data_IF_717119257192
#
_entry.id   IF_717119257192
#
_cell.length_a   1.000
_cell.length_b   1.000
_cell.length_c   1.000
_cell.angle_alpha   90.00
_cell.angle_beta   90.00
_cell.angle_gamma   90.00
#
_symmetry.space_group_name_H-M   'P 1'
#
loop_
_entity.id
_entity.type
_entity.pdbx_description
1 polymer ?
#
# COMPACT_ATOMS: atom_id res chain seq x y z
N UNK A 1 34.28 41.81 13.84
CA UNK A 1 33.13 41.55 13.25
C UNK A 1 33.49 40.81 11.41
N UNK A 2 34.06 41.36 10.65
CA UNK A 2 34.93 41.23 9.64
C UNK A 2 35.53 39.82 9.69
N UNK A 3 35.98 39.40 10.75
CA UNK A 3 36.87 38.13 10.77
C UNK A 3 36.41 36.99 10.47
N UNK A 4 35.10 36.57 11.63
CA UNK A 4 34.20 35.94 11.78
C UNK A 4 33.22 35.40 10.68
N UNK A 5 33.16 36.73 9.97
CA UNK A 5 32.22 36.15 8.95
C UNK A 5 32.84 35.15 7.88
N UNK A 6 34.28 35.97 7.45
CA UNK A 6 35.08 35.14 6.56
C UNK A 6 35.17 33.58 7.08
N UNK A 7 35.34 33.33 8.40
CA UNK A 7 35.86 31.79 8.75
C UNK A 7 34.45 31.55 8.57
N UNK A 8 33.41 31.76 8.65
CA UNK A 8 31.88 31.38 8.58
C UNK A 8 31.56 30.33 6.83
N UNK A 9 32.07 31.04 6.17
CA UNK A 9 31.80 31.39 4.47
C UNK A 9 33.22 29.93 4.01
N UNK A 10 34.15 30.09 4.50
CA UNK A 10 35.60 29.16 4.54
C UNK A 10 35.18 27.79 5.12
N UNK A 11 34.44 27.89 5.83
CA UNK A 11 34.36 26.76 6.67
C UNK A 11 32.67 25.73 5.88
N UNK A 12 31.60 26.73 5.52
CA UNK A 12 30.88 25.81 4.63
C UNK A 12 30.95 25.64 3.07
N UNK A 13 31.89 26.70 2.58
CA UNK A 13 32.87 26.02 1.31
C UNK A 13 33.73 24.74 1.50
N UNK A 14 34.29 24.79 2.70
CA UNK A 14 35.40 23.48 2.40
C UNK A 14 34.08 21.89 3.00
N UNK A 15 32.91 22.49 3.51
CA UNK A 15 32.05 21.28 3.75
C UNK A 15 31.17 20.76 2.33
N UNK A 16 30.88 21.99 1.88
CA UNK A 16 30.33 21.40 0.36
C UNK A 16 31.58 21.24 -0.55
N UNK A 17 33.05 21.35 -0.61
CA UNK A 17 33.69 20.90 -1.28
C UNK A 17 34.10 19.48 -1.01
N UNK A 18 34.09 19.29 0.20
CA UNK A 18 34.00 17.82 0.84
C UNK A 18 32.90 17.18 0.44
N UNK A 19 31.89 17.30 -0.08
CA UNK A 19 30.70 16.43 -0.12
C UNK A 19 30.87 16.42 -1.39
N UNK A 20 31.35 17.12 -2.38
CA UNK A 20 31.62 17.08 -3.95
C UNK A 20 32.82 16.67 -4.80
N UNK A 21 34.37 16.42 -3.91
CA UNK A 21 35.47 15.90 -3.93
C UNK A 21 35.14 14.38 -3.49
N UNK A 22 34.41 13.58 -2.59
CA UNK A 22 34.41 12.45 -2.51
C UNK A 22 34.12 11.15 -3.34
N UNK A 23 33.12 11.39 -4.07
CA UNK A 23 32.24 10.54 -4.64
C UNK A 23 31.19 10.89 -6.04
N UNK A 24 32.33 11.10 -7.18
CA UNK A 24 32.34 11.27 -8.38
C UNK A 24 31.45 10.07 -8.90
N UNK A 25 32.35 8.93 -8.19
CA UNK A 25 32.24 6.91 -8.58
C UNK A 25 30.50 6.54 -7.70
N UNK A 26 29.85 7.23 -6.90
CA UNK A 26 28.46 6.74 -6.17
C UNK A 26 27.27 7.30 -6.98
N UNK A 27 27.54 8.40 -7.85
CA UNK A 27 26.06 8.58 -8.97
C UNK A 27 26.24 7.82 -9.98
N UNK A 28 27.70 7.27 -10.31
CA UNK A 28 27.94 6.61 -11.91
C UNK A 28 27.82 5.22 -11.43
N UNK A 29 27.25 4.42 -9.73
CA UNK A 29 26.80 3.31 -9.76
C UNK A 29 25.57 3.17 -9.21
N UNK A 30 24.70 4.16 -9.47
CA UNK A 30 23.03 3.95 -9.71
C UNK A 30 22.54 2.99 -10.72
N UNK A 31 23.21 3.21 -11.86
CA UNK A 31 22.72 2.41 -12.66
C UNK A 31 23.38 1.07 -12.41
N UNK A 32 24.46 0.94 -11.41
CA UNK A 32 24.45 -0.64 -10.99
C UNK A 32 24.36 -0.69 -9.66
N UNK A 33 23.03 -0.44 -8.72
CA UNK A 33 22.32 -0.68 -7.46
C UNK A 33 21.36 -1.55 -9.07
N UNK A 34 21.88 -2.65 -9.54
CA UNK A 34 20.81 -4.01 -9.34
C UNK A 34 19.64 -3.61 -8.25
N UNK A 35 18.99 -2.68 -8.25
CA UNK A 35 17.51 -3.37 -7.74
C UNK A 35 17.87 -4.64 -8.13
N UNK A 36 18.12 -5.05 -7.02
CA UNK A 36 17.67 -7.00 -7.22
C UNK A 36 15.61 -7.07 -6.96
N UNK A 37 15.34 -6.37 -8.35
CA UNK A 37 14.25 -7.18 -8.12
C UNK A 37 14.40 -8.52 -7.83
N UNK A 38 13.82 -8.56 -6.60
CA UNK A 38 13.39 -9.67 -5.82
C UNK A 38 11.99 -9.89 -6.75
N UNK A 39 12.85 -10.55 -8.13
CA UNK A 39 12.02 -11.61 -8.70
C UNK A 39 10.78 -12.23 -7.48
N UNK A 40 9.94 -11.83 -7.99
CA UNK A 40 8.81 -12.53 -6.83
C UNK A 40 9.39 -13.96 -6.52
N UNK A 41 10.00 -14.42 -5.62
CA UNK A 41 10.04 -15.91 -5.13
C UNK A 41 9.10 -16.76 -6.37
N UNK A 42 9.32 -17.52 -6.96
CA UNK A 42 8.79 -18.43 -8.04
C UNK A 42 7.74 -18.82 -6.71
N UNK A 43 6.90 -18.70 -7.63
CA UNK A 43 5.48 -18.94 -7.08
C UNK A 43 5.54 -20.97 -6.95
N UNK A 44 5.81 -21.50 -5.84
CA UNK A 44 6.41 -22.51 -5.87
C UNK A 44 5.14 -23.51 -6.62
N UNK A 45 5.23 -23.23 -8.07
CA UNK A 45 4.19 -24.23 -8.08
C UNK A 45 4.02 -25.21 -8.31
N UNK A 46 2.57 -25.45 -7.60
CA UNK A 46 2.33 -26.75 -7.71
C UNK A 46 2.55 -27.59 -8.91
N UNK A 47 2.88 -28.79 -8.18
CA UNK A 47 3.23 -29.99 -9.27
C UNK A 47 2.37 -29.83 -10.47
N UNK A 48 2.65 -29.35 -12.11
CA UNK A 48 1.51 -28.98 -12.56
C UNK A 48 0.97 -30.30 -13.26
N UNK A 49 1.58 -31.40 -13.05
CA UNK A 49 1.09 -32.64 -12.83
C UNK A 49 -0.26 -32.90 -11.88
N UNK A 50 -0.82 -32.33 -10.85
CA UNK A 50 -1.80 -32.24 -10.36
C UNK A 50 -2.54 -31.51 -10.71
N UNK A 51 -2.44 -30.24 -12.12
CA UNK A 51 -3.82 -29.74 -12.00
C UNK A 51 -4.08 -29.79 -13.63
N UNK A 52 -3.37 -30.33 -14.35
CA UNK A 52 -3.79 -30.94 -15.64
C UNK A 52 -5.52 -32.00 -16.14
N UNK A 53 -5.81 -32.32 -15.19
CA UNK A 53 -7.08 -33.19 -14.36
C UNK A 53 -8.31 -32.58 -14.54
N UNK A 54 -7.85 -31.14 -14.23
CA UNK A 54 -9.25 -29.99 -13.40
C UNK A 54 -10.01 -28.99 -14.20
N UNK A 55 -9.96 -29.31 -15.78
CA UNK A 55 -10.62 -28.47 -16.84
C UNK A 55 -11.99 -28.68 -16.56
N UNK A 56 -12.53 -28.72 -15.57
CA UNK A 56 -14.03 -28.89 -15.20
C UNK A 56 -14.49 -28.02 -14.66
N UNK A 57 -14.17 -26.74 -13.91
CA UNK A 57 -15.14 -26.22 -13.49
C UNK A 57 -16.39 -25.31 -14.18
N UNK A 58 -17.12 -26.29 -14.87
CA UNK A 58 -18.33 -26.29 -15.53
C UNK A 58 -19.49 -26.27 -14.41
N UNK A 59 -19.37 -25.45 -13.14
CA UNK A 59 -20.36 -25.08 -12.28
C UNK A 59 -21.11 -23.93 -12.02
N UNK A 60 -22.32 -23.17 -12.38
CA UNK A 60 -23.19 -23.88 -12.59
C UNK A 60 -24.48 -22.72 -13.08
N UNK A 61 -25.20 -23.11 -14.54
CA UNK A 61 -25.76 -22.24 -15.07
C UNK A 61 -27.04 -23.12 -15.20
N UNK A 62 -27.21 -24.04 -14.85
CA UNK A 62 -28.66 -25.45 -15.33
C UNK A 62 -28.68 -25.88 -13.77
N UNK A 63 -30.14 -25.65 -12.83
CA UNK A 63 -30.11 -26.40 -11.79
C UNK A 63 -30.72 -25.87 -10.91
N UNK A 64 -32.50 -25.20 -10.73
CA UNK A 64 -33.51 -25.45 -9.56
C UNK A 64 -33.47 -23.83 -9.28
N UNK A 65 -34.49 -23.37 -9.64
CA UNK A 65 -35.54 -22.45 -9.44
C UNK A 65 -35.97 -22.37 -8.24
N UNK A 66 -34.90 -22.15 -6.58
CA UNK A 66 -35.39 -22.08 -5.72
C UNK A 66 -35.37 -20.42 -5.88
N UNK A 67 -35.94 -19.63 -5.44
CA UNK A 67 -36.27 -18.19 -4.87
C UNK A 67 -35.44 -18.09 -3.89
N UNK A 68 -34.02 -17.52 -3.94
CA UNK A 68 -32.75 -17.37 -3.19
C UNK A 68 -33.17 -15.73 -3.01
N UNK A 69 -33.83 -15.29 -1.65
CA UNK A 69 -33.87 -14.11 -0.78
C UNK A 69 -32.62 -13.99 -1.30
N UNK A 70 -32.03 -12.77 -1.21
CA UNK A 70 -30.53 -12.20 -1.46
C UNK A 70 -29.68 -12.45 -0.02
N UNK A 71 -29.00 -14.20 0.38
CA UNK A 71 -28.08 -14.22 0.97
C UNK A 71 -26.80 -13.79 0.62
N UNK A 72 -26.64 -12.75 2.02
CA UNK A 72 -25.91 -12.55 2.56
C UNK A 72 -24.56 -13.35 2.37
N UNK A 73 -23.18 -12.83 1.43
CA UNK A 73 -22.06 -13.31 1.65
C UNK A 73 -22.02 -14.59 2.99
N UNK A 74 -22.64 -14.28 4.10
CA UNK A 74 -22.89 -15.20 5.56
C UNK A 74 -22.92 -16.29 5.16
N UNK A 75 -24.00 -16.62 4.22
CA UNK A 75 -24.50 -18.09 3.65
C UNK A 75 -23.56 -19.08 2.82
N UNK A 76 -22.49 -18.41 2.21
CA UNK A 76 -21.94 -18.51 1.19
C UNK A 76 -20.42 -19.63 2.32
N UNK A 77 -20.30 -20.61 1.87
CA UNK A 77 -18.80 -21.57 2.67
C UNK A 77 -17.97 -20.77 1.39
N UNK A 78 -17.09 -19.80 2.54
CA UNK A 78 -15.67 -18.94 2.22
C UNK A 78 -14.68 -20.17 2.18
N UNK A 79 -14.81 -21.32 2.58
CA UNK A 79 -14.26 -22.62 2.63
C UNK A 79 -12.87 -22.49 0.80
N UNK A 80 -13.79 -22.10 -0.02
CA UNK A 80 -12.86 -22.47 -1.04
C UNK A 80 -12.18 -21.08 -1.52
N UNK A 81 -12.93 -20.54 -1.11
CA UNK A 81 -11.61 -19.01 -1.10
C UNK A 81 -10.10 -18.77 -0.19
N UNK A 82 -10.70 -19.22 0.83
CA UNK A 82 -9.46 -19.67 1.54
C UNK A 82 -8.68 -20.56 1.13
N UNK A 83 -8.86 -21.54 0.50
CA UNK A 83 -8.02 -22.98 0.14
C UNK A 83 -7.07 -21.96 -0.91
N UNK A 84 -8.21 -21.28 -2.00
CA UNK A 84 -7.67 -20.45 -3.41
C UNK A 84 -6.19 -19.85 -2.54
N UNK A 85 -6.39 -19.43 -1.66
CA UNK A 85 -5.79 -17.98 -0.83
C UNK A 85 -4.34 -18.58 -0.72
N UNK A 86 -4.52 -19.70 0.48
CA UNK A 86 -3.45 -20.81 0.88
C UNK A 86 -2.47 -21.61 -0.39
N UNK A 87 -3.67 -21.84 -1.21
CA UNK A 87 -2.72 -22.53 -2.99
C UNK A 87 -1.82 -22.00 -3.14
N UNK A 88 -2.02 -20.12 -3.44
CA UNK A 88 -1.04 -18.83 -3.65
C UNK A 88 -0.02 -18.64 -2.96
N UNK A 89 0.18 -19.46 -1.95
CA UNK A 89 1.02 -19.44 -0.90
C UNK A 89 0.67 -18.13 0.04
N UNK A 90 -0.84 -17.77 0.63
CA UNK A 90 -0.80 -16.69 1.34
C UNK A 90 -1.09 -17.33 2.76
N UNK A 91 -0.84 -16.94 4.05
CA UNK A 91 -1.27 -17.16 5.45
C UNK A 91 -2.33 -16.57 5.68
N UNK A 92 -3.61 -17.04 6.61
CA UNK A 92 -4.20 -16.50 7.08
C UNK A 92 -3.81 -17.21 8.25
N UNK A 93 -3.85 -15.63 9.20
CA UNK A 93 -3.53 -15.28 10.14
C UNK A 93 -4.41 -15.44 11.41
N UNK A 94 -5.95 -15.16 10.89
CA UNK A 94 -7.11 -14.94 11.73
C UNK A 94 -8.11 -14.32 10.99
N UNK A 95 -9.21 -14.96 11.27
CA UNK A 95 -10.50 -14.63 10.52
C UNK A 95 -11.64 -14.17 11.90
N UNK A 96 -12.41 -13.10 11.20
CA UNK A 96 -13.60 -13.06 12.26
C UNK A 96 -14.50 -12.45 11.45
N UNK A 97 -15.36 -13.28 11.93
CA UNK A 97 -16.94 -13.23 10.88
C UNK A 97 -18.03 -11.85 11.54
N UNK A 98 -18.25 -10.57 11.74
CA UNK A 98 -18.94 -9.82 12.19
C UNK A 98 -20.99 -10.08 12.26
N UNK A 99 -21.22 -9.79 13.06
CA UNK A 99 -22.79 -10.15 13.31
C UNK A 99 -23.57 -8.86 12.04
N UNK A 100 -23.36 -8.11 11.55
CA UNK A 100 -23.33 -7.29 10.27
C UNK A 100 -23.50 -7.96 9.02
N UNK A 101 -22.67 -9.14 9.24
CA UNK A 101 -22.38 -10.03 7.19
C UNK A 101 -20.94 -9.50 7.25
N UNK A 102 -20.22 -8.30 7.65
CA UNK A 102 -18.66 -8.70 7.13
C UNK A 102 -17.70 -9.61 7.74
N UNK A 103 -16.77 -9.71 7.09
CA UNK A 103 -15.81 -10.64 7.25
C UNK A 103 -14.57 -10.05 6.69
N UNK A 104 -13.84 -10.51 8.23
CA UNK A 104 -12.65 -10.12 8.58
C UNK A 104 -11.40 -11.44 8.14
N UNK A 105 -10.47 -10.97 7.49
CA UNK A 105 -9.41 -12.25 7.18
C UNK A 105 -7.89 -10.82 7.32
N UNK A 106 -7.08 -11.47 8.26
CA UNK A 106 -6.27 -10.97 8.03
C UNK A 106 -4.79 -12.21 7.25
N UNK A 107 -4.54 -11.42 6.31
CA UNK A 107 -3.56 -12.45 5.50
C UNK A 107 -2.35 -11.85 5.57
N UNK A 108 -1.36 -13.01 6.14
CA UNK A 108 0.02 -12.48 5.89
C UNK A 108 0.74 -13.16 4.72
N UNK A 109 2.03 -12.28 4.29
CA UNK A 109 2.41 -12.43 3.09
C UNK A 109 3.78 -11.68 2.94
N UNK A 110 5.15 -12.13 2.82
CA UNK A 110 5.99 -11.40 2.76
C UNK A 110 6.64 -10.71 4.18
N UNK A 111 6.10 -11.16 5.47
CA UNK A 111 6.67 -10.62 6.69
C UNK A 111 5.22 -9.98 7.02
N UNK A 112 4.38 -9.61 6.03
CA UNK A 112 3.77 -8.03 6.23
C UNK A 112 2.22 -8.96 6.70
N UNK A 113 0.97 -8.23 7.50
CA UNK A 113 -0.42 -8.60 7.72
C UNK A 113 -1.18 -7.42 7.08
N UNK A 114 -1.71 -7.87 6.02
CA UNK A 114 -2.84 -7.01 5.54
C UNK A 114 -3.88 -7.27 5.87
N UNK A 115 -5.00 -6.53 6.56
CA UNK A 115 -6.76 -6.97 7.03
C UNK A 115 -7.37 -7.08 5.11
N UNK A 116 -8.60 -7.64 5.25
CA UNK A 116 -9.01 -7.85 3.77
C UNK A 116 -10.85 -7.99 4.11
N UNK A 117 -11.30 -7.22 4.18
CA UNK A 117 -12.54 -6.87 4.33
C UNK A 117 -13.46 -7.26 3.44
N UNK A 118 -14.40 -8.44 3.49
CA UNK A 118 -15.64 -8.49 2.55
C UNK A 118 -17.00 -8.04 3.62
N UNK A 119 -17.72 -6.85 2.84
CA UNK A 119 -18.59 -6.34 3.16
C UNK A 119 -19.83 -7.36 2.64
N UNK A 120 -20.91 -6.67 3.72
CA UNK A 120 -22.53 -7.52 3.11
C UNK A 120 -22.64 -7.57 1.92
N UNK A 121 -22.20 -6.07 1.13
CA UNK A 121 -22.67 -5.98 -0.33
C UNK A 121 -21.64 -6.83 -1.41
N UNK A 122 -20.73 -7.63 -0.73
CA UNK A 122 -19.56 -8.56 -1.35
C UNK A 122 -18.80 -7.29 -1.98
N UNK A 123 -18.53 -5.76 -1.19
CA UNK A 123 -17.45 -5.21 -2.01
C UNK A 123 -16.01 -5.49 -0.65
N UNK A 124 -15.19 -5.67 -1.54
CA UNK A 124 -13.87 -5.65 -0.81
C UNK A 124 -12.88 -4.66 -0.88
N UNK A 125 -12.64 -4.94 0.51
CA UNK A 125 -11.59 -3.56 0.57
C UNK A 125 -10.56 -4.22 1.21
N UNK A 126 -9.26 -4.09 1.05
CA UNK A 126 -7.82 -3.97 1.82
C UNK A 126 -7.21 -3.07 2.68
N UNK A 127 -6.99 -3.22 4.22
CA UNK A 127 -6.49 -2.10 5.19
C UNK A 127 -5.27 -2.76 5.58
N UNK A 128 -4.52 -1.51 5.48
CA UNK A 128 -3.57 -1.90 6.23
C UNK A 128 -3.41 -0.38 7.47
N UNK A 129 -2.70 -0.99 8.64
CA UNK A 129 -2.34 0.16 9.58
C UNK A 129 -0.95 0.18 10.05
N UNK A 130 -0.42 1.12 10.26
CA UNK A 130 0.97 1.62 10.81
C UNK A 130 0.80 2.63 11.64
N UNK A 131 1.50 2.85 12.89
CA UNK A 131 1.83 3.55 13.91
C UNK A 131 2.95 4.80 13.38
N UNK A 132 1.93 6.33 13.46
CA UNK A 132 2.55 7.34 12.80
C UNK A 132 3.46 7.67 13.58
N UNK A 133 4.73 7.97 12.60
CA UNK A 133 6.12 8.45 13.23
C UNK A 133 5.63 10.19 13.62
N UNK A 134 6.02 10.22 14.90
CA UNK A 134 5.62 11.89 15.66
C UNK A 134 5.35 13.03 14.35
N UNK A 135 6.58 13.02 13.50
CA UNK A 135 6.77 14.38 12.19
C UNK A 135 5.63 14.03 11.47
N UNK A 136 4.88 13.09 11.26
CA UNK A 136 3.96 12.61 10.04
C UNK A 136 2.72 13.26 10.54
N UNK A 137 2.14 14.52 9.70
CA UNK A 137 0.84 14.72 9.47
C UNK A 137 -0.28 14.91 8.51
N UNK A 138 -1.31 15.33 8.69
CA UNK A 138 -2.17 14.80 7.48
C UNK A 138 -1.91 15.28 6.14
N UNK A 139 -1.30 16.86 6.27
CA UNK A 139 -0.74 17.25 5.15
C UNK A 139 0.15 16.40 4.13
N UNK A 140 1.18 15.66 4.83
CA UNK A 140 2.29 14.55 4.33
C UNK A 140 1.35 13.57 3.58
N UNK A 141 -0.07 12.98 4.61
CA UNK A 141 -1.02 12.02 4.02
C UNK A 141 -1.70 12.60 2.23
N UNK A 142 -1.83 13.82 2.87
CA UNK A 142 -2.19 14.73 1.54
C UNK A 142 -1.58 14.51 0.14
N UNK A 143 -0.49 14.90 0.67
CA UNK A 143 0.41 14.61 -0.66
C UNK A 143 0.82 13.39 -1.21
N UNK A 144 1.20 12.62 -0.24
CA UNK A 144 0.58 10.75 -0.96
C UNK A 144 0.21 10.56 -1.11
N UNK A 145 -1.27 10.98 -1.08
CA UNK A 145 -2.85 10.60 -2.03
C UNK A 145 -2.91 11.29 -3.49
N UNK A 146 -2.12 12.61 -3.49
CA UNK A 146 -2.12 13.35 -4.61
C UNK A 146 -1.03 12.36 -5.53
N UNK A 147 0.02 11.79 -4.89
CA UNK A 147 0.74 11.53 -5.87
C UNK A 147 0.56 9.96 -6.38
N UNK A 148 0.26 8.98 -5.31
CA UNK A 148 -0.32 7.78 -5.55
C UNK A 148 -1.98 7.20 -5.37
N UNK A 149 -2.69 7.48 -6.28
CA UNK A 149 -4.38 7.66 -7.12
C UNK A 149 -4.89 6.07 -6.72
N UNK A 150 -4.00 5.01 -6.40
CA UNK A 150 -4.27 3.58 -6.58
C UNK A 150 -4.07 3.25 -5.14
N UNK A 151 -4.69 4.05 -4.09
CA UNK A 151 -4.92 3.93 -2.50
C UNK A 151 -5.29 4.91 -1.99
N UNK A 152 -6.34 4.63 -0.95
CA UNK A 152 -6.41 5.91 -0.26
C UNK A 152 -5.45 5.87 1.72
N UNK A 153 -4.64 7.11 1.60
CA UNK A 153 -4.39 6.75 2.78
C UNK A 153 -5.27 7.87 3.90
N UNK A 154 -5.08 7.67 5.00
CA UNK A 154 -5.69 8.60 6.39
C UNK A 154 -5.12 8.34 7.61
N UNK A 155 -5.34 9.20 8.45
CA UNK A 155 -5.29 8.66 9.84
C UNK A 155 -6.46 8.68 10.33
N UNK A 156 -6.63 7.84 11.41
CA UNK A 156 -7.87 7.27 12.17
C UNK A 156 -8.27 7.89 13.64
N UNK A 157 -9.09 7.34 14.05
CA UNK A 157 -9.30 8.08 15.64
C UNK A 157 -8.17 7.74 16.34
N UNK A 158 -7.65 6.35 16.58
CA UNK A 158 -6.67 6.04 16.97
C UNK A 158 -4.92 6.34 16.84
N UNK A 159 -5.33 7.47 16.20
CA UNK A 159 -3.83 7.83 15.39
C UNK A 159 -3.09 6.83 14.82
N UNK A 160 -3.70 5.87 14.19
CA UNK A 160 -2.94 5.31 13.14
C UNK A 160 -3.13 5.43 11.91
N UNK A 161 -2.13 5.21 10.90
CA UNK A 161 -2.20 5.66 9.35
C UNK A 161 -2.59 4.36 8.87
N UNK A 162 -4.18 4.99 8.26
CA UNK A 162 -4.72 3.54 7.71
C UNK A 162 -4.27 3.72 6.05
N UNK A 163 -3.80 2.82 5.78
CA UNK A 163 -3.97 2.95 4.00
C UNK A 163 -5.10 1.76 3.60
N UNK A 164 -6.10 1.97 2.16
CA UNK A 164 -7.08 1.29 2.09
C UNK A 164 -6.65 1.30 0.57
N UNK A 165 -7.98 0.28 -0.28
CA UNK A 165 -7.79 -0.01 -1.34
C UNK A 165 -9.04 -0.99 -1.80
N UNK A 166 -9.79 0.36 -2.24
CA UNK A 166 -11.05 -0.72 -2.52
C UNK A 166 -10.90 -1.61 -4.06
N UNK A 167 -11.59 -2.72 -3.97
CA UNK A 167 -11.13 -3.58 -4.83
C UNK A 167 -12.76 -3.95 -5.23
N UNK A 168 -13.45 -3.56 -6.15
CA UNK A 168 -14.36 -3.88 -7.42
C UNK A 168 -14.33 -5.37 -7.87
N UNK A 169 -14.37 -6.22 -6.84
CA UNK A 169 -15.05 -7.62 -7.32
C UNK A 169 -16.56 -8.27 -7.19
N UNK A 170 -16.84 -8.49 -8.21
CA UNK A 170 -17.95 -9.51 -7.82
C UNK A 170 -17.96 -10.91 -7.81
N UNK A 171 -18.70 -11.38 -6.50
CA UNK A 171 -18.76 -12.41 -5.46
C UNK A 171 -17.99 -13.91 -6.22
N UNK A 172 -18.41 -14.02 -7.90
CA UNK A 172 -17.94 -14.59 -8.65
C UNK A 172 -16.21 -14.24 -9.14
N UNK A 173 -15.50 -13.59 -8.79
CA UNK A 173 -14.35 -13.24 -8.82
C UNK A 173 -13.57 -13.26 -7.61
N UNK A 174 -13.97 -13.15 -6.48
CA UNK A 174 -13.52 -14.23 -5.53
C UNK A 174 -12.46 -15.10 -5.48
N UNK A 175 -12.48 -16.01 -6.05
CA UNK A 175 -11.13 -16.68 -6.26
C UNK A 175 -10.50 -16.61 -7.67
N UNK A 176 -10.46 -15.63 -7.57
CA UNK A 176 -10.14 -15.81 -9.38
C UNK A 176 -8.26 -15.41 -9.39
N UNK A 177 -7.62 -14.88 -10.43
CA UNK A 177 -6.64 -14.36 -10.51
C UNK A 177 -6.43 -12.63 -10.47
N UNK A 178 -7.60 -11.98 -10.52
CA UNK A 178 -8.18 -10.78 -10.29
C UNK A 178 -7.62 -10.62 -8.83
N UNK A 179 -8.20 -11.20 -7.92
CA UNK A 179 -7.79 -11.24 -6.79
C UNK A 179 -6.52 -10.92 -6.09
N UNK A 180 -6.04 -12.00 -6.63
CA UNK A 180 -4.37 -11.93 -6.64
C UNK A 180 -3.30 -10.87 -6.72
N UNK A 181 -3.71 -10.07 -8.28
CA UNK A 181 -3.25 -9.26 -8.70
C UNK A 181 -3.66 -8.46 -7.35
N UNK A 182 -5.01 -7.99 -7.10
CA UNK A 182 -5.25 -7.02 -6.19
C UNK A 182 -4.54 -6.72 -4.89
N UNK A 183 -4.63 -8.09 -4.46
CA UNK A 183 -3.42 -8.37 -3.04
C UNK A 183 -2.15 -8.49 -3.60
N UNK A 184 -1.41 -8.16 -4.43
CA UNK A 184 -0.12 -8.02 -5.02
C UNK A 184 -0.03 -6.74 -4.83
N UNK A 185 -0.78 -5.81 -5.76
CA UNK A 185 -1.02 -4.26 -5.46
C UNK A 185 -0.97 -3.53 -4.35
N UNK A 186 -2.55 -4.24 -3.50
CA UNK A 186 -2.15 -3.89 -2.21
C UNK A 186 -0.65 -3.99 -1.08
N UNK A 187 -0.28 -5.18 -1.44
CA UNK A 187 1.11 -5.07 -0.57
C UNK A 187 1.94 -3.90 -1.38
N UNK A 188 1.90 -4.03 -2.54
CA UNK A 188 2.89 -2.87 -3.04
C UNK A 188 2.64 -1.33 -2.66
N UNK A 189 1.59 -1.41 -2.45
CA UNK A 189 1.17 0.27 -1.61
C UNK A 189 1.15 0.09 -0.87
N UNK A 190 1.59 -0.70 0.16
CA UNK A 190 1.93 -0.80 1.50
C UNK A 190 3.61 -0.61 1.59
N UNK A 191 4.54 -0.92 0.72
CA UNK A 191 5.57 -1.04 0.41
C UNK A 191 5.89 0.24 0.17
N UNK A 192 5.55 1.06 -0.64
CA UNK A 192 5.47 2.46 -1.45
C UNK A 192 5.23 3.29 -0.07
N UNK A 193 4.32 3.04 0.83
CA UNK A 193 3.53 3.98 1.72
C UNK A 193 4.63 3.94 2.86
N UNK A 194 5.51 2.46 2.89
CA UNK A 194 6.25 2.51 4.19
C UNK A 194 7.53 2.81 3.92
N UNK A 195 8.53 2.96 2.61
CA UNK A 195 9.29 3.39 2.61
C UNK A 195 9.18 5.19 1.78
N UNK A 196 7.79 5.44 2.24
CA UNK A 196 7.72 7.27 2.11
C UNK A 196 8.02 7.34 3.14
N UNK A 197 7.15 6.91 4.46
CA UNK A 197 7.30 7.46 6.05
C UNK A 197 8.94 7.08 6.34
N UNK A 198 9.51 6.61 5.97
CA UNK A 198 10.92 6.53 6.66
C UNK A 198 11.96 7.87 4.98
N UNK A 199 11.06 7.53 4.49
CA UNK A 199 11.75 8.84 3.49
C UNK A 199 11.75 10.53 3.80
N UNK A 200 9.97 10.60 4.46
CA UNK A 200 9.24 12.14 4.62
C UNK A 200 9.85 12.73 5.55
N UNK A 201 10.37 11.93 6.68
CA UNK A 201 11.32 12.72 8.17
C UNK A 201 12.31 13.60 7.38
N UNK A 202 12.65 13.64 5.95
CA UNK A 202 13.77 14.59 5.62
C UNK A 202 13.05 15.60 4.56
N UNK A 203 12.08 15.44 3.95
CA UNK A 203 11.68 16.59 3.39
C UNK A 203 11.82 17.95 4.03
N UNK A 204 12.43 18.93 3.79
CA UNK A 204 12.54 20.22 4.50
C UNK A 204 11.30 20.84 4.42
N UNK A 205 10.75 21.79 5.34
CA UNK A 205 9.14 22.22 4.93
C UNK A 205 9.80 23.26 4.59
N UNK A 206 9.72 23.47 3.05
CA UNK A 206 9.91 24.75 2.52
C UNK A 206 8.77 25.69 3.12
N UNK A 207 9.42 26.80 3.94
CA UNK A 207 8.49 27.70 4.85
C UNK A 207 7.32 28.37 3.38
N UNK A 208 6.50 28.05 3.83
CA UNK A 208 5.33 28.88 2.19
C UNK A 208 5.86 30.01 2.77
N UNK A 209 6.83 30.78 1.87
CA UNK A 209 6.85 32.42 2.09
C UNK A 209 5.66 32.82 1.97
N UNK A 210 4.77 32.76 2.39
CA UNK A 210 3.12 34.33 2.01
C UNK A 210 3.91 35.44 1.97
N UNK A 211 4.48 35.54 0.77
CA UNK A 211 4.50 36.79 0.45
C UNK A 211 3.33 37.75 0.53
N UNK A 212 2.64 37.90 1.48
CA UNK A 212 1.67 39.16 1.60
C UNK A 212 1.89 40.39 1.14
N UNK A 213 1.54 40.15 -0.45
CA UNK A 213 2.13 41.29 -1.61
C UNK A 213 1.21 42.58 -0.06
N UNK A 214 2.17 43.56 0.22
CA UNK A 214 1.44 44.69 1.39
C UNK A 214 0.70 45.35 -0.45
N UNK A 215 -0.24 45.64 -0.05
CA UNK A 215 -0.87 46.37 -0.85
C UNK A 215 -0.97 48.07 -0.57
N UNK A 216 0.24 48.54 -0.95
CA UNK A 216 0.36 49.91 -1.22
C UNK A 216 -0.12 50.15 -2.31
N UNK A 217 -1.26 50.77 -2.60
CA UNK A 217 -1.52 51.32 -3.28
C UNK A 217 -2.50 52.89 -2.60
N UNK A 218 -2.22 53.78 -2.86
CA UNK A 218 -2.77 55.35 -3.23
C UNK A 218 -3.10 56.22 -2.00
N UNK A 219 -2.21 57.07 -1.89
CA UNK A 219 -2.42 58.36 -1.61
C UNK A 219 -1.44 59.36 -2.53
N UNK A 220 -2.41 59.69 -3.49
CA UNK A 220 -2.15 61.01 -3.96
C UNK A 220 -3.22 61.22 -5.08
#
# INVERSE_FOLDING_TARGET
>A
MLAIHASIIFMVAAIVGAFYVHEPDALANLDKLQLHSLKPGQPTTPDSSSFSARDNYKYLTEGNNTQHHGGSLLARDLSLFYEFLENEGYKIAERKDYDDGDVLLKIKSRGRIVNFYIEQDNDLMFRAYYPIPSEFSEVNVNEWNKRYRWGKAYIDDDRDLVVELDVALSSKELSSQLTIESINKFFTVTEILSMWMVSGSNIPHSESVHNKSSDEESQI
#
